data_IF_959331886354
#
_entry.id   IF_959331886354
#
_cell.length_a   1.000
_cell.length_b   1.000
_cell.length_c   1.000
_cell.angle_alpha   90.00
_cell.angle_beta   90.00
_cell.angle_gamma   90.00
#
_symmetry.space_group_name_H-M   'P 1'
#
loop_
_entity.id
_entity.type
_entity.pdbx_description
1 polymer ?
#
# COMPACT_ATOMS: atom_id res chain seq x y z
N UNK A 1 10.31 -18.70 1.21
CA UNK A 1 9.14 -19.03 0.74
C UNK A 1 8.77 -20.64 1.08
N UNK A 2 8.75 -20.08 2.71
CA UNK A 2 7.80 -21.22 4.28
C UNK A 2 8.44 -20.19 4.99
N UNK A 3 7.70 -19.82 5.93
CA UNK A 3 7.27 -19.50 7.09
C UNK A 3 6.20 -18.97 7.66
N UNK A 4 5.82 -19.77 8.52
CA UNK A 4 4.67 -19.38 9.63
C UNK A 4 2.98 -18.75 9.01
N UNK A 5 2.59 -19.64 8.74
CA UNK A 5 0.77 -19.64 9.08
C UNK A 5 0.62 -19.95 10.38
N UNK A 6 0.40 -18.74 10.90
CA UNK A 6 -0.32 -18.70 12.80
C UNK A 6 -0.40 -17.59 12.29
N UNK A 7 -2.10 -17.48 12.24
CA UNK A 7 -2.89 -16.85 12.85
C UNK A 7 -3.33 -15.24 12.79
N UNK A 8 -3.70 -14.74 11.85
CA UNK A 8 -4.58 -13.15 11.94
C UNK A 8 -5.80 -13.16 10.89
N UNK A 9 -6.80 -14.29 11.43
CA UNK A 9 -7.99 -14.39 10.50
C UNK A 9 -8.77 -12.43 10.47
N UNK A 10 -8.99 -11.80 9.67
CA UNK A 10 -9.49 -10.38 9.64
C UNK A 10 -9.48 -10.12 8.19
N UNK A 11 -10.76 -9.51 7.24
CA UNK A 11 -11.36 -8.55 6.37
C UNK A 11 -10.70 -7.51 7.16
N UNK A 12 -9.92 -6.46 6.43
CA UNK A 12 -9.62 -5.20 6.80
C UNK A 12 -10.90 -4.49 6.25
N UNK A 13 -11.71 -3.42 6.86
CA UNK A 13 -12.33 -2.82 6.77
C UNK A 13 -11.89 -1.25 6.61
N UNK A 14 -11.65 -0.67 5.57
CA UNK A 14 -11.01 0.82 5.41
C UNK A 14 -12.20 1.84 5.95
N UNK A 15 -11.36 2.88 6.86
CA UNK A 15 -12.61 3.69 7.64
C UNK A 15 -11.75 5.01 6.95
N UNK A 16 -12.80 5.88 6.34
CA UNK A 16 -12.40 6.80 5.44
C UNK A 16 -12.24 8.22 6.64
N UNK A 17 -11.44 8.88 6.60
CA UNK A 17 -10.90 9.97 7.66
C UNK A 17 -10.98 11.55 6.63
N UNK A 18 -11.63 12.42 7.13
CA UNK A 18 -11.44 13.99 6.17
C UNK A 18 -9.97 14.64 6.77
N UNK A 19 -9.30 15.27 5.60
CA UNK A 19 -7.63 15.80 6.03
C UNK A 19 -8.51 16.87 6.24
N UNK A 20 -7.52 17.22 7.62
CA UNK A 20 -7.43 18.93 8.25
C UNK A 20 -7.29 19.87 7.63
N UNK A 21 -6.32 20.55 6.66
CA UNK A 21 -5.76 21.58 5.69
C UNK A 21 -5.86 21.18 4.47
N UNK A 22 -6.30 22.12 3.68
CA UNK A 22 -5.91 22.29 2.49
C UNK A 22 -6.77 22.13 0.78
N UNK A 23 -6.72 23.03 -0.11
CA UNK A 23 -7.34 22.35 -1.16
C UNK A 23 -7.47 21.10 -1.93
N UNK A 24 -6.23 20.43 -1.78
CA UNK A 24 -6.73 18.80 -2.52
C UNK A 24 -7.11 18.11 -1.17
N UNK A 25 -7.87 17.57 -1.61
CA UNK A 25 -8.77 16.60 -0.64
C UNK A 25 -7.46 15.61 -0.41
N UNK A 26 -7.04 14.97 0.13
CA UNK A 26 -5.64 13.89 0.31
C UNK A 26 -6.98 12.79 1.34
N UNK A 27 -7.15 11.87 0.84
CA UNK A 27 -7.79 10.42 1.27
C UNK A 27 -6.65 9.62 2.27
N UNK A 28 -6.68 9.68 3.29
CA UNK A 28 -5.93 8.88 3.86
C UNK A 28 -6.85 7.83 4.91
N UNK A 29 -6.45 6.56 4.30
CA UNK A 29 -7.60 5.32 4.54
C UNK A 29 -6.36 3.95 5.93
N UNK A 30 -6.99 4.32 6.43
CA UNK A 30 -6.23 2.98 7.56
C UNK A 30 -6.17 1.96 7.48
N UNK A 31 -5.47 0.93 7.31
CA UNK A 31 -5.50 -0.43 7.71
C UNK A 31 -5.68 -1.10 9.40
N UNK A 32 -6.70 -0.72 9.53
CA UNK A 32 -6.79 -1.16 10.70
C UNK A 32 -7.18 -2.39 11.62
N UNK A 33 -6.62 -3.11 12.39
CA UNK A 33 -7.24 -4.47 12.72
C UNK A 33 -7.97 -4.58 13.39
N UNK A 34 -9.02 -5.12 13.29
CA UNK A 34 -10.45 -5.08 13.81
C UNK A 34 -10.24 -5.68 14.97
N UNK A 35 -10.65 -4.48 16.01
CA UNK A 35 -10.83 -4.43 17.62
C UNK A 35 -12.05 -5.08 17.66
N UNK A 36 -11.57 -6.41 18.41
CA UNK A 36 -13.18 -6.92 18.85
C UNK A 36 -14.12 -6.09 19.82
N UNK A 37 -14.92 -5.92 19.19
CA UNK A 37 -15.74 -4.91 19.76
C UNK A 37 -16.74 -3.77 19.17
N UNK A 38 -17.15 -4.14 17.62
CA UNK A 38 -18.20 -3.16 16.46
C UNK A 38 -18.21 -4.31 15.84
N UNK A 39 -18.99 -4.88 16.20
CA UNK A 39 -20.15 -6.07 14.90
C UNK A 39 -21.55 -5.12 14.82
N UNK A 40 -21.67 -4.42 13.35
CA UNK A 40 -22.55 -3.74 12.80
C UNK A 40 -22.99 -2.20 13.10
N UNK A 41 -22.14 -1.99 12.68
CA UNK A 41 -22.36 -0.43 12.51
C UNK A 41 -21.56 0.09 11.22
N UNK A 42 -21.86 -0.61 9.68
CA UNK A 42 -21.47 -0.24 8.32
C UNK A 42 -22.01 1.46 8.45
N UNK A 43 -21.58 2.89 8.47
CA UNK A 43 -21.88 3.83 8.30
C UNK A 43 -21.34 4.14 6.66
N UNK A 44 -22.26 3.59 5.75
CA UNK A 44 -22.23 4.43 4.71
C UNK A 44 -22.42 5.97 4.60
N UNK A 45 -21.35 6.39 4.54
CA UNK A 45 -22.04 7.86 3.58
C UNK A 45 -22.33 8.02 2.95
N UNK A 46 -23.82 9.04 3.38
CA UNK A 46 -24.68 9.81 2.53
C UNK A 46 -24.10 11.09 1.28
N UNK A 47 -23.48 11.21 0.22
CA UNK A 47 -23.03 13.10 0.64
C UNK A 47 -24.67 13.45 0.54
N UNK A 48 -25.04 14.87 0.86
CA UNK A 48 -25.83 15.75 1.12
C UNK A 48 -26.38 16.36 -0.62
N UNK A 49 -26.10 15.16 -1.91
CA UNK A 49 -26.44 15.76 -2.97
C UNK A 49 -26.48 14.77 -3.89
N UNK A 50 -27.75 14.36 -4.64
CA UNK A 50 -27.74 13.49 -5.25
C UNK A 50 -27.20 13.32 -6.84
N UNK A 51 -26.23 12.37 -6.84
CA UNK A 51 -25.23 11.64 -8.03
C UNK A 51 -23.98 12.23 -7.86
N UNK A 52 -23.37 11.94 -6.91
CA UNK A 52 -22.14 11.86 -6.65
C UNK A 52 -21.39 10.32 -6.08
N UNK A 53 -21.48 9.69 -7.48
CA UNK A 53 -20.72 8.68 -6.83
C UNK A 53 -19.09 8.51 -6.25
N UNK A 54 -18.83 7.88 -5.01
CA UNK A 54 -17.48 8.39 -4.42
C UNK A 54 -16.51 7.64 -5.37
N UNK A 55 -15.58 8.78 -5.72
CA UNK A 55 -14.05 8.34 -6.53
C UNK A 55 -13.51 7.44 -6.36
N UNK A 56 -13.40 7.05 -4.77
CA UNK A 56 -12.50 6.60 -3.83
C UNK A 56 -13.26 4.93 -3.82
N UNK A 57 -12.17 4.05 -4.38
CA UNK A 57 -12.62 2.72 -3.90
C UNK A 57 -11.89 1.84 -2.83
N UNK A 58 -12.04 1.67 -1.96
CA UNK A 58 -11.15 1.12 -1.05
C UNK A 58 -10.16 -0.19 -1.10
N UNK A 59 -9.15 -0.43 -1.24
CA UNK A 59 -8.45 -0.83 -1.40
C UNK A 59 -8.39 -2.51 -0.48
N UNK A 60 -8.38 -3.61 -0.90
CA UNK A 60 -8.90 -4.74 -0.17
C UNK A 60 -8.00 -6.05 -0.62
N UNK A 61 -6.89 -6.31 1.03
CA UNK A 61 -6.41 -7.35 0.79
C UNK A 61 -6.84 -8.22 1.72
N UNK A 62 -6.53 -8.95 1.22
CA UNK A 62 -7.01 -10.97 1.22
C UNK A 62 -5.58 -11.21 1.82
N UNK A 63 -5.82 -12.22 2.82
CA UNK A 63 -4.85 -13.01 4.08
C UNK A 63 -3.63 -14.22 2.45
N UNK A 64 -4.49 -14.38 1.26
CA UNK A 64 -4.41 -15.02 0.61
C UNK A 64 -4.35 -14.56 -1.35
N UNK A 65 -3.61 -14.55 -1.95
CA UNK A 65 -3.58 -14.22 -3.16
C UNK A 65 -3.92 -15.20 -4.13
N UNK A 66 -4.02 -16.26 -3.60
CA UNK A 66 -4.69 -17.45 -4.63
C UNK A 66 -6.29 -17.35 -4.24
N UNK A 67 -6.75 -17.14 -3.10
CA UNK A 67 -8.03 -17.36 -2.22
C UNK A 67 -8.92 -15.93 -3.13
N UNK A 68 -8.42 -14.55 -3.56
CA UNK A 68 -8.83 -13.94 -4.46
C UNK A 68 -9.40 -14.15 -6.16
N UNK A 69 -7.83 -15.03 -6.14
CA UNK A 69 -7.64 -15.31 -8.03
C UNK A 69 -8.94 -16.80 -8.42
N UNK A 70 -9.04 -17.90 -7.34
CA UNK A 70 -9.42 -18.75 -7.30
C UNK A 70 -11.34 -18.61 -7.86
N UNK A 71 -12.12 -17.77 -7.47
CA UNK A 71 -13.46 -17.71 -7.64
C UNK A 71 -13.30 -17.05 -9.32
N UNK A 72 -12.12 -16.60 -9.88
CA UNK A 72 -12.14 -15.58 -10.74
C UNK A 72 -11.55 -16.76 -11.84
N UNK A 73 -11.45 -17.92 -11.55
CA UNK A 73 -10.72 -18.68 -13.03
C UNK A 73 -10.15 -18.62 -13.26
N UNK A 74 -8.94 -17.74 -13.05
CA UNK A 74 -7.25 -17.45 -13.17
C UNK A 74 -6.32 -18.61 -13.08
N UNK A 75 -6.17 -19.36 -14.42
CA UNK A 75 -5.27 -20.31 -13.39
C UNK A 75 -4.02 -19.94 -13.67
N UNK A 76 -3.62 -19.03 -14.18
CA UNK A 76 -2.06 -18.44 -14.08
C UNK A 76 -2.09 -16.66 -13.60
N UNK A 77 -0.98 -16.48 -12.79
CA UNK A 77 -0.67 -15.29 -12.85
C UNK A 77 0.43 -15.39 -13.98
N UNK A 78 0.20 -14.24 -15.42
CA UNK A 78 0.98 -14.11 -16.06
C UNK A 78 1.96 -13.02 -16.12
N UNK A 79 3.48 -13.03 -16.01
CA UNK A 79 4.22 -11.92 -15.68
C UNK A 79 4.05 -10.51 -16.80
N UNK A 80 3.54 -9.69 -16.24
CA UNK A 80 3.10 -8.27 -17.28
C UNK A 80 1.50 -8.15 -17.27
N UNK A 81 0.92 -9.55 -16.79
CA UNK A 81 -0.67 -9.04 -16.83
C UNK A 81 -1.22 -7.66 -15.35
N UNK A 82 -2.23 -7.43 -15.88
CA UNK A 82 -2.78 -6.83 -14.65
C UNK A 82 -3.34 -7.10 -13.07
N UNK A 83 -3.45 -8.73 -13.36
CA UNK A 83 -3.32 -9.14 -12.20
C UNK A 83 -2.80 -9.77 -11.98
N UNK A 84 -0.71 -9.86 -12.00
CA UNK A 84 0.17 -10.56 -12.00
C UNK A 84 0.61 -8.49 -11.44
N UNK A 85 -0.26 -7.43 -11.73
CA UNK A 85 0.61 -6.52 -10.96
C UNK A 85 0.29 -6.48 -9.52
N UNK A 86 -1.21 -6.78 -9.76
CA UNK A 86 -2.50 -7.00 -8.15
C UNK A 86 -1.51 -7.25 -7.28
N UNK A 87 -1.09 -8.87 -7.47
CA UNK A 87 -1.09 -9.88 -6.90
C UNK A 87 0.48 -9.49 -6.38
N UNK A 88 1.61 -8.26 -7.42
CA UNK A 88 3.01 -7.97 -6.74
C UNK A 88 2.21 -7.18 -5.67
N UNK A 89 1.67 -6.09 -6.31
CA UNK A 89 1.08 -5.04 -5.02
C UNK A 89 0.50 -5.72 -4.01
N UNK A 90 -0.26 -6.62 -3.76
CA UNK A 90 -0.97 -7.68 -2.70
C UNK A 90 0.20 -8.04 -2.35
N UNK A 91 1.24 -8.57 -2.69
CA UNK A 91 2.40 -9.17 -1.54
C UNK A 91 3.39 -7.83 -1.11
N UNK A 92 3.46 -7.40 -1.61
CA UNK A 92 4.09 -5.83 -0.76
C UNK A 92 3.14 -5.66 0.54
N UNK A 93 1.79 -5.60 0.51
CA UNK A 93 1.13 -5.14 1.66
C UNK A 93 0.96 -6.13 2.86
N UNK A 94 1.24 -7.58 2.47
CA UNK A 94 1.35 -8.44 2.81
C UNK A 94 2.58 -8.60 3.74
N UNK A 95 3.61 -8.45 3.17
CA UNK A 95 5.08 -7.96 4.14
C UNK A 95 4.84 -7.28 4.74
N UNK A 96 4.44 -6.08 4.59
CA UNK A 96 4.31 -4.94 5.13
C UNK A 96 3.45 -4.77 6.28
N UNK A 97 2.69 -5.76 6.24
CA UNK A 97 1.63 -5.86 7.11
C UNK A 97 1.94 -6.98 8.22
N UNK A 98 2.35 -8.05 7.77
CA UNK A 98 3.53 -9.26 8.24
C UNK A 98 4.61 -8.54 9.95
N UNK A 99 5.13 -7.89 8.95
CA UNK A 99 6.43 -6.72 9.38
C UNK A 99 6.00 -6.16 10.39
N UNK A 100 4.96 -5.53 10.47
CA UNK A 100 4.20 -4.24 11.18
C UNK A 100 3.67 -4.84 12.45
N UNK A 101 3.26 -6.68 12.05
CA UNK A 101 2.61 -7.27 13.18
C UNK A 101 3.61 -7.66 14.42
N UNK A 102 4.85 -7.80 13.17
CA UNK A 102 6.05 -8.87 14.10
C UNK A 102 6.82 -7.70 14.69
N UNK A 103 7.50 -7.00 14.46
CA UNK A 103 8.27 -5.86 15.05
C UNK A 103 7.64 -5.10 16.25
N UNK A 104 5.91 -5.50 16.78
CA UNK A 104 5.39 -5.22 17.79
C UNK A 104 4.79 -3.22 17.31
N UNK A 105 5.63 -2.96 16.28
CA UNK A 105 5.17 -1.72 15.96
C UNK A 105 4.25 -0.97 15.31
N UNK A 106 3.60 -0.33 16.08
CA UNK A 106 2.00 0.30 15.99
C UNK A 106 1.58 1.70 14.87
N UNK A 107 2.73 1.22 13.91
CA UNK A 107 2.95 1.77 13.19
C UNK A 107 1.66 2.07 12.00
N UNK A 108 0.79 2.59 11.91
CA UNK A 108 -0.37 2.89 10.69
C UNK A 108 -0.29 2.41 9.37
N UNK A 109 -0.27 1.00 8.68
CA UNK A 109 -0.29 1.27 7.33
C UNK A 109 -2.11 1.67 6.60
N UNK A 110 -1.54 2.75 5.35
CA UNK A 110 -2.27 3.47 5.07
C UNK A 110 -1.91 3.49 3.16
N UNK A 111 -2.87 3.86 2.74
CA UNK A 111 -2.53 4.48 1.38
C UNK A 111 -3.15 6.16 0.99
N UNK A 112 -2.40 6.72 -0.03
CA UNK A 112 -2.77 8.12 -0.42
C UNK A 112 -2.87 8.28 -1.95
N UNK A 113 -3.86 9.01 -2.06
CA UNK A 113 -4.68 9.52 -3.31
C UNK A 113 -5.14 10.93 -3.75
N UNK A 114 -4.57 12.06 -4.84
CA UNK A 114 -5.14 12.75 -4.64
C UNK A 114 -6.35 12.88 -5.57
N UNK A 115 -7.11 14.35 -5.27
CA UNK A 115 -8.14 14.17 -6.32
C UNK A 115 -8.33 14.43 -7.95
N UNK A 116 -7.08 14.57 -8.50
CA UNK A 116 -6.07 14.43 -9.45
C UNK A 116 -5.99 13.11 -10.43
N UNK A 117 -5.97 11.94 -9.03
CA UNK A 117 -5.53 10.46 -9.11
C UNK A 117 -4.40 10.38 -9.17
N UNK A 118 -3.88 11.07 -8.60
CA UNK A 118 -2.31 10.67 -8.60
C UNK A 118 -2.31 9.62 -7.31
N UNK A 119 -1.54 8.41 -6.76
CA UNK A 119 -1.64 7.44 -5.99
C UNK A 119 -0.03 6.98 -5.26
N UNK A 120 -0.58 6.91 -3.93
CA UNK A 120 0.82 6.05 -3.47
C UNK A 120 0.47 4.63 -2.97
N UNK A 121 0.79 3.84 -3.26
CA UNK A 121 0.36 2.46 -2.70
C UNK A 121 0.02 2.12 -1.42
N UNK A 122 1.57 2.65 -0.53
CA UNK A 122 1.53 2.42 0.66
C UNK A 122 2.19 3.31 1.84
N UNK A 123 1.91 3.77 2.34
CA UNK A 123 2.30 4.72 3.40
C UNK A 123 2.76 4.33 4.89
N UNK A 124 3.67 4.04 5.38
CA UNK A 124 3.87 3.78 7.25
C UNK A 124 4.11 4.80 7.58
N UNK A 125 3.35 5.29 8.41
CA UNK A 125 3.19 6.76 9.11
C UNK A 125 3.04 7.56 8.52
N UNK A 126 4.22 8.84 8.57
CA UNK A 126 4.48 9.79 8.18
C UNK A 126 6.41 9.58 7.90
N UNK A 127 6.72 8.03 7.76
CA UNK A 127 8.51 8.18 7.42
C UNK A 127 8.61 7.20 6.06
N UNK A 128 7.70 6.32 5.75
CA UNK A 128 7.79 6.01 4.19
C UNK A 128 7.00 5.38 3.36
N UNK A 129 6.77 5.94 2.10
CA UNK A 129 6.24 5.90 1.16
C UNK A 129 6.43 4.63 0.38
N UNK A 130 5.49 3.77 -0.29
CA UNK A 130 5.94 2.73 -0.93
C UNK A 130 5.28 2.76 -2.23
N UNK A 131 5.78 3.01 -3.44
CA UNK A 131 5.21 2.45 -4.82
C UNK A 131 5.43 0.94 -5.36
N UNK A 132 4.57 -0.03 -5.57
CA UNK A 132 4.90 -1.16 -5.54
C UNK A 132 4.74 -0.86 -6.94
N UNK A 133 5.52 -1.87 -8.02
CA UNK A 133 4.75 -2.24 -9.74
C UNK A 133 5.79 -3.41 -10.17
N UNK A 134 4.63 -4.28 -10.97
CA UNK A 134 5.60 -5.42 -11.22
C UNK A 134 6.42 -5.29 -12.64
N UNK A 135 7.00 -4.00 -12.80
CA UNK A 135 7.92 -3.60 -13.71
C UNK A 135 9.23 -4.21 -13.71
N UNK A 136 9.63 -5.06 -14.93
CA UNK A 136 11.00 -4.86 -15.26
C UNK A 136 12.17 -3.73 -15.11
N UNK A 137 11.36 -2.73 -15.75
CA UNK A 137 12.58 -1.53 -15.65
C UNK A 137 11.75 -0.62 -15.44
N UNK A 138 11.76 0.30 -14.54
CA UNK A 138 11.46 1.64 -13.90
C UNK A 138 11.54 2.51 -15.07
N UNK A 139 10.37 3.24 -15.13
CA UNK A 139 10.80 5.18 -15.62
C UNK A 139 9.90 5.96 -14.77
N UNK A 140 10.27 7.25 -14.98
CA UNK A 140 9.92 8.55 -14.43
C UNK A 140 8.39 8.77 -14.18
N UNK A 141 7.40 7.95 -15.61
CA UNK A 141 6.31 8.38 -15.11
C UNK A 141 5.49 7.36 -14.22
N UNK A 142 6.55 6.58 -13.31
CA UNK A 142 5.91 5.87 -12.25
C UNK A 142 6.12 6.24 -10.69
N UNK A 143 7.34 7.32 -11.45
CA UNK A 143 7.42 8.27 -9.70
C UNK A 143 6.27 9.23 -9.52
N UNK A 144 5.54 9.61 -10.43
CA UNK A 144 4.89 10.84 -10.06
C UNK A 144 3.69 11.13 -9.05
N UNK A 145 3.37 9.88 -8.83
CA UNK A 145 2.73 9.74 -6.64
C UNK A 145 3.95 9.95 -6.11
N UNK A 146 4.59 9.07 -5.84
CA UNK A 146 6.32 9.36 -5.45
C UNK A 146 6.32 11.27 -4.86
N UNK A 147 6.65 11.83 -5.89
CA UNK A 147 7.05 13.20 -5.81
C UNK A 147 5.88 14.21 -5.70
N UNK A 148 4.46 13.97 -5.70
CA UNK A 148 3.54 14.74 -5.79
C UNK A 148 3.04 14.07 -3.57
N UNK A 149 3.83 13.35 -3.40
CA UNK A 149 3.20 13.09 -1.79
C UNK A 149 4.84 13.57 -1.74
N UNK A 150 6.36 13.55 -2.16
CA UNK A 150 7.45 14.41 -1.40
C UNK A 150 6.67 15.81 -1.37
N UNK A 151 5.96 16.50 -2.19
CA UNK A 151 5.24 18.10 -2.11
C UNK A 151 4.45 17.90 -0.75
N UNK A 152 3.59 16.74 -0.57
CA UNK A 152 2.72 17.22 0.94
C UNK A 152 3.79 16.48 2.40
N UNK A 153 4.87 15.65 2.34
CA UNK A 153 5.55 14.98 3.29
C UNK A 153 6.62 15.25 2.87
N UNK A 154 7.78 16.08 3.09
CA UNK A 154 9.35 16.50 2.18
C UNK A 154 9.58 15.63 3.21
N UNK A 155 9.75 14.75 4.23
CA UNK A 155 10.22 14.69 5.27
C UNK A 155 10.14 12.54 4.94
N UNK A 156 9.18 12.45 4.41
CA UNK A 156 9.10 10.65 4.49
C UNK A 156 10.59 10.42 3.23
N UNK A 157 10.77 9.32 3.27
CA UNK A 157 11.34 8.26 2.79
C UNK A 157 10.97 7.88 1.64
N UNK A 158 11.04 7.94 0.11
CA UNK A 158 10.85 7.64 -0.95
C UNK A 158 10.84 6.72 -1.28
N UNK A 159 10.12 5.20 -1.78
CA UNK A 159 10.56 3.96 -2.49
C UNK A 159 9.89 3.27 -3.37
N UNK A 160 9.99 2.80 -4.40
CA UNK A 160 9.49 2.19 -5.63
C UNK A 160 10.28 0.72 -5.64
N UNK A 161 9.24 -0.01 -5.43
CA UNK A 161 9.74 -1.64 -5.14
C UNK A 161 8.92 -2.36 -6.63
N UNK A 162 10.06 -2.84 -7.66
CA UNK A 162 9.74 -3.63 -8.49
C UNK A 162 10.58 -4.80 -8.72
N UNK A 163 10.24 -5.21 -10.00
CA UNK A 163 10.76 -6.60 -10.89
C UNK A 163 11.94 -5.93 -11.45
N UNK A 164 12.34 -4.75 -11.23
CA UNK A 164 13.51 -4.23 -12.34
C UNK A 164 14.82 -4.42 -11.26
N UNK A 165 16.35 -4.71 -11.46
CA UNK A 165 17.31 -5.41 -11.03
C UNK A 165 18.09 -4.81 -10.89
N UNK A 166 18.35 -3.48 -11.55
CA UNK A 166 18.75 -2.32 -11.09
C UNK A 166 18.35 -1.53 -9.98
N UNK A 167 19.17 -1.89 -8.78
CA UNK A 167 18.44 -1.03 -7.81
C UNK A 167 19.67 0.36 -7.39
N UNK A 168 18.80 1.74 -7.26
CA UNK A 168 19.20 3.25 -7.03
C UNK A 168 18.65 4.14 -6.65
N UNK A 169 19.21 5.03 -6.79
CA UNK A 169 18.65 6.79 -5.87
C UNK A 169 18.39 7.44 -7.36
N UNK A 170 17.34 8.27 -7.15
CA UNK A 170 17.22 9.03 -8.20
C UNK A 170 18.01 10.52 -8.04
N UNK A 171 17.87 11.45 -8.73
CA UNK A 171 18.37 12.71 -8.37
C UNK A 171 17.52 13.05 -7.15
N UNK A 172 16.56 13.31 -7.23
CA UNK A 172 15.33 13.49 -5.84
C UNK A 172 15.05 12.77 -5.41
N UNK A 173 15.91 12.16 -4.94
CA UNK A 173 15.89 11.13 -3.61
C UNK A 173 15.35 10.02 -3.71
N UNK A 174 14.59 9.87 -4.67
CA UNK A 174 13.59 8.19 -4.43
C UNK A 174 14.75 7.18 -4.55
N UNK A 175 14.38 6.08 -3.55
CA UNK A 175 14.83 4.62 -3.88
C UNK A 175 14.12 3.76 -4.56
N UNK A 176 14.64 3.33 -5.55
CA UNK A 176 14.52 2.08 -6.62
C UNK A 176 15.39 0.82 -6.34
N UNK A 177 14.65 -0.17 -5.67
CA UNK A 177 14.66 -1.47 -5.18
C UNK A 177 14.01 -2.36 -5.75
N UNK A 178 14.80 -3.62 -6.02
CA UNK A 178 14.18 -4.68 -6.75
C UNK A 178 13.67 -5.49 -5.09
N UNK A 179 12.43 -5.97 -5.33
CA UNK A 179 11.59 -6.75 -4.31
C UNK A 179 12.90 -7.67 -3.27
N UNK A 180 13.43 -8.10 -3.46
CA UNK A 180 14.35 -8.92 -2.56
C UNK A 180 14.87 -8.28 -1.72
N UNK A 181 15.45 -7.23 -2.30
CA UNK A 181 16.45 -6.37 -1.61
C UNK A 181 15.32 -5.82 -0.70
N UNK A 182 14.83 -5.02 -0.94
CA UNK A 182 12.85 -4.63 0.30
C UNK A 182 12.65 -5.42 1.17
N UNK A 183 13.02 -6.48 0.91
CA UNK A 183 12.35 -7.77 1.44
C UNK A 183 13.42 -8.03 2.64
N UNK A 184 14.73 -8.09 2.46
CA UNK A 184 15.61 -7.93 3.03
C UNK A 184 16.09 -6.67 3.94
N UNK A 185 16.01 -5.75 3.74
CA UNK A 185 15.50 -4.39 4.50
C UNK A 185 14.82 -4.07 5.38
N UNK A 186 13.84 -4.68 5.22
CA UNK A 186 12.34 -4.58 5.73
C UNK A 186 12.61 -5.65 7.28
N UNK A 187 12.91 -6.45 6.75
CA UNK A 187 13.05 -7.62 7.71
C UNK A 187 14.56 -7.67 8.63
N UNK A 188 15.34 -6.92 8.61
CA UNK A 188 16.78 -6.46 8.93
C UNK A 188 16.58 -5.04 9.83
N UNK A 189 15.47 -4.15 9.54
CA UNK A 189 15.05 -3.43 10.26
C UNK A 189 15.70 -2.05 9.62
N UNK A 190 16.52 -2.11 8.52
CA UNK A 190 17.13 -1.12 8.28
C UNK A 190 16.04 -0.38 7.43
N UNK A 191 14.91 -0.41 6.44
CA UNK A 191 14.12 0.41 6.15
C UNK A 191 13.16 1.27 7.11
N UNK A 192 12.90 0.55 7.99
CA UNK A 192 12.18 1.36 9.45
C UNK A 192 12.52 1.00 10.98
N UNK A 193 14.11 1.79 11.01
CA UNK A 193 14.47 1.70 12.29
C UNK A 193 13.41 1.33 13.30
N UNK A 194 13.25 0.40 14.46
CA UNK A 194 13.09 -0.32 15.62
C UNK A 194 13.46 1.35 16.43
N UNK A 195 12.18 2.14 16.84
CA UNK A 195 12.42 3.38 18.14
C UNK A 195 12.48 2.58 19.42
#
# INVERSE_FOLDING_TARGET
MLLMLNNIFGTTLCSVHRPSRGPDAVCVVSLGGADAGSLLSGVAWQPPFSGFTSPFAAKFYLFDVGVWNYPRGASSLDPGSSEYGKAFEHWIAMELRAWVSYSRSRLPLRFWRTCTGLEVDFILEHRLAIEAKSATRVSDKHLRGLRAFCDEEPRSELLLVSLDENDRTTEDGIRLLHWRRFAELLWSGELVPEG
#
